data_IF_006310517956
#
_entry.id   IF_006310517956
#
_cell.length_a   1.000
_cell.length_b   1.000
_cell.length_c   1.000
_cell.angle_alpha   90.00
_cell.angle_beta   90.00
_cell.angle_gamma   90.00
#
_symmetry.space_group_name_H-M   'P 1'
#
loop_
_entity.id
_entity.type
_entity.pdbx_description
1 polymer ?
#
# COMPACT_ATOMS: atom_id res chain seq x y z
N UNK A 1 -16.79 -4.36 -27.79
CA UNK A 1 -17.04 -2.87 -28.83
C UNK A 1 -16.26 -2.07 -27.89
N UNK A 2 -16.46 -2.10 -26.77
CA UNK A 2 -16.12 -0.59 -25.63
C UNK A 2 -14.68 -0.40 -25.87
N UNK A 3 -14.00 -1.25 -26.11
CA UNK A 3 -12.51 -1.35 -26.08
C UNK A 3 -11.84 -0.20 -27.20
N UNK A 4 -12.52 -0.84 -28.16
CA UNK A 4 -12.39 0.19 -29.36
C UNK A 4 -12.52 1.29 -29.74
N UNK A 5 -14.48 1.82 -28.97
CA UNK A 5 -14.52 3.24 -28.54
C UNK A 5 -13.49 3.85 -27.19
N UNK A 6 -13.18 3.21 -26.38
CA UNK A 6 -12.47 3.93 -25.24
C UNK A 6 -11.07 4.25 -26.28
N UNK A 7 -10.36 3.41 -26.91
CA UNK A 7 -9.60 4.04 -27.36
C UNK A 7 -9.33 4.69 -28.60
N UNK A 8 -10.15 5.19 -29.14
CA UNK A 8 -10.79 6.40 -30.02
C UNK A 8 -10.55 7.56 -29.10
N UNK A 9 -11.21 7.79 -28.00
CA UNK A 9 -11.25 8.59 -27.23
C UNK A 9 -10.54 8.96 -26.41
N UNK A 10 -9.39 8.02 -26.02
CA UNK A 10 -7.66 8.18 -25.54
C UNK A 10 -7.12 8.96 -26.57
N UNK A 11 -7.47 8.42 -27.80
CA UNK A 11 -6.56 8.90 -29.07
C UNK A 11 -6.85 10.44 -29.01
N UNK A 12 -7.95 11.04 -28.92
CA UNK A 12 -8.32 12.14 -29.04
C UNK A 12 -7.51 13.15 -27.96
N UNK A 13 -7.29 12.25 -26.66
CA UNK A 13 -6.43 13.13 -25.73
C UNK A 13 -5.20 13.11 -25.83
N UNK A 14 -4.77 12.78 -26.67
CA UNK A 14 -3.33 12.49 -26.91
C UNK A 14 -2.73 12.03 -26.17
N UNK A 15 -3.13 10.93 -25.58
CA UNK A 15 -2.26 10.03 -24.58
C UNK A 15 -1.50 9.17 -24.86
N UNK A 16 -0.22 8.99 -24.48
CA UNK A 16 1.15 8.40 -24.58
C UNK A 16 1.50 6.84 -23.42
N UNK A 17 1.28 5.81 -24.41
CA UNK A 17 1.99 4.43 -23.54
C UNK A 17 2.95 5.02 -22.60
N UNK A 18 3.02 4.54 -21.27
CA UNK A 18 4.50 4.59 -20.19
C UNK A 18 4.23 2.89 -20.43
N UNK A 19 6.07 2.60 -20.48
CA UNK A 19 6.56 1.74 -20.77
C UNK A 19 7.28 1.40 -19.12
N UNK A 20 7.52 -0.08 -18.34
CA UNK A 20 8.07 -0.36 -17.64
C UNK A 20 7.61 0.16 -16.40
N UNK A 21 6.14 0.05 -16.38
CA UNK A 21 5.37 0.29 -14.97
C UNK A 21 4.86 -1.39 -14.78
N UNK A 22 5.88 -1.03 -12.98
CA UNK A 22 5.92 -2.40 -12.03
C UNK A 22 4.48 -2.35 -11.51
N UNK A 23 3.76 -1.26 -11.10
CA UNK A 23 2.74 -1.52 -10.53
C UNK A 23 2.04 -0.05 -10.31
N UNK A 24 0.61 -0.06 -10.06
CA UNK A 24 0.05 1.26 -9.96
C UNK A 24 -1.14 1.32 -8.37
N UNK A 25 -1.04 1.86 -7.68
CA UNK A 25 -1.68 1.83 -6.29
C UNK A 25 -2.96 2.64 -6.10
N UNK A 26 -3.43 2.43 -5.83
CA UNK A 26 -4.89 3.66 -5.79
C UNK A 26 -5.41 3.50 -4.40
N UNK A 27 -4.95 4.46 -3.35
CA UNK A 27 -5.42 4.54 -2.21
C UNK A 27 -6.94 5.38 -2.22
N UNK A 28 -7.67 4.39 -1.25
CA UNK A 28 -9.09 4.19 -1.13
C UNK A 28 -9.57 5.20 -0.13
N UNK A 29 -9.81 5.99 0.45
CA UNK A 29 -10.56 6.81 1.63
C UNK A 29 -11.13 5.50 2.46
N UNK A 30 -11.25 4.27 2.71
CA UNK A 30 -12.20 3.10 3.14
C UNK A 30 -10.58 2.71 4.53
N UNK A 31 -9.53 2.87 3.54
CA UNK A 31 -7.86 2.13 4.34
C UNK A 31 -7.35 0.81 2.78
N UNK A 32 -8.26 0.99 2.09
CA UNK A 32 -8.24 -0.13 1.05
C UNK A 32 -7.23 0.48 0.16
N UNK A 33 -6.88 -0.44 -0.88
CA UNK A 33 -5.95 -0.10 -2.03
C UNK A 33 -6.09 -0.67 -3.07
N UNK A 34 -6.64 -0.34 -4.32
CA UNK A 34 -6.52 -0.89 -5.83
C UNK A 34 -5.13 -0.73 -6.06
N UNK A 35 -4.57 -2.73 -5.99
CA UNK A 35 -3.05 -2.91 -6.75
C UNK A 35 -3.27 -2.88 -7.98
N UNK A 36 -2.85 -2.94 -9.06
CA UNK A 36 -1.99 -3.34 -9.80
C UNK A 36 -0.72 -3.69 -10.29
N UNK A 37 -0.41 -4.75 -10.41
CA UNK A 37 0.57 -5.23 -10.96
C UNK A 37 1.18 -5.50 -12.52
N UNK A 38 1.96 -5.12 -12.37
CA UNK A 38 2.65 -4.94 -14.34
C UNK A 38 1.31 -4.15 -14.72
N UNK A 39 0.81 -2.90 -15.24
CA UNK A 39 -0.77 -2.55 -15.63
C UNK A 39 0.03 -2.19 -17.23
N UNK A 40 -0.59 -2.37 -18.02
CA UNK A 40 -0.36 -1.15 -18.56
C UNK A 40 -0.97 0.16 -18.84
N UNK A 41 0.03 1.18 -18.78
CA UNK A 41 -0.30 2.69 -18.87
C UNK A 41 -0.45 3.66 -19.92
N UNK A 42 -1.53 4.45 -20.20
CA UNK A 42 -1.42 5.60 -21.10
C UNK A 42 -1.83 6.57 -20.51
N UNK A 43 -0.69 7.67 -20.28
CA UNK A 43 -0.98 9.07 -20.04
C UNK A 43 -0.85 10.24 -21.08
N UNK A 44 -1.42 11.31 -20.64
CA UNK A 44 -1.80 12.51 -21.28
C UNK A 44 -0.88 13.42 -20.08
N UNK A 45 0.23 13.43 -19.93
CA UNK A 45 0.95 14.19 -18.61
C UNK A 45 0.59 15.73 -18.77
N UNK A 46 0.36 16.30 -19.58
CA UNK A 46 0.10 17.92 -19.79
C UNK A 46 -1.45 18.40 -19.34
N UNK A 47 -2.35 17.28 -19.49
CA UNK A 47 -3.62 17.16 -19.22
C UNK A 47 -3.87 16.22 -17.75
N UNK A 48 -2.94 15.81 -17.26
CA UNK A 48 -2.66 15.30 -15.95
C UNK A 48 -3.51 14.11 -15.90
N UNK A 49 -4.03 13.57 -16.91
CA UNK A 49 -5.04 11.78 -16.83
C UNK A 49 -4.19 10.84 -17.45
N UNK A 50 -4.75 9.92 -16.63
CA UNK A 50 -4.25 8.03 -16.65
C UNK A 50 -5.22 7.31 -16.98
N UNK A 51 -4.86 6.44 -18.05
CA UNK A 51 -5.47 5.39 -18.65
C UNK A 51 -5.08 4.23 -18.00
N UNK A 52 -5.08 3.17 -17.16
CA UNK A 52 -4.73 2.39 -16.59
C UNK A 52 -5.30 1.07 -16.97
N UNK A 53 -4.68 0.17 -17.43
CA UNK A 53 -5.75 -1.27 -18.16
C UNK A 53 -4.72 -2.48 -16.93
N UNK A 54 -5.62 -3.25 -16.67
CA UNK A 54 -4.94 -4.51 -15.68
C UNK A 54 -5.88 -4.68 -14.98
N UNK A 55 -5.53 -6.06 -14.15
CA UNK A 55 -6.50 -6.34 -13.26
C UNK A 55 -6.58 -5.80 -11.71
N UNK A 56 -7.50 -5.17 -11.46
CA UNK A 56 -7.21 -4.41 -10.28
C UNK A 56 -7.59 -4.97 -9.01
N UNK A 57 -6.74 -5.57 -7.73
CA UNK A 57 -7.19 -6.19 -7.01
C UNK A 57 -6.95 -5.43 -5.56
N UNK A 58 -8.55 -5.36 -5.07
CA UNK A 58 -8.84 -4.60 -3.60
C UNK A 58 -8.10 -5.14 -2.63
N UNK A 59 -6.54 -4.27 -1.95
CA UNK A 59 -6.11 -4.86 -0.75
C UNK A 59 -6.52 -4.31 0.49
N UNK A 60 -5.83 -4.69 1.48
CA UNK A 60 -5.66 -4.21 2.51
C UNK A 60 -4.02 -3.64 2.63
N UNK A 61 -4.10 -2.08 3.48
CA UNK A 61 -3.06 -1.59 3.24
C UNK A 61 -1.92 -2.43 4.20
N UNK A 62 -1.70 -3.01 4.77
CA UNK A 62 -1.51 -4.39 5.91
C UNK A 62 -0.57 -5.03 4.59
N UNK A 63 -1.74 -5.39 4.14
CA UNK A 63 -0.81 -6.59 3.10
C UNK A 63 0.12 -6.20 2.30
N UNK A 64 -0.13 -5.44 1.74
CA UNK A 64 1.38 -4.35 1.01
C UNK A 64 2.73 -3.80 1.74
N UNK A 65 3.01 -3.74 3.16
CA UNK A 65 3.64 -3.81 4.07
C UNK A 65 4.62 -4.81 3.73
N UNK A 66 6.23 -4.24 3.73
CA UNK A 66 6.79 -3.14 3.45
C UNK A 66 6.88 -2.09 2.65
N UNK A 67 6.65 -2.97 1.28
CA UNK A 67 6.77 -2.36 0.13
C UNK A 67 5.95 -1.23 -0.19
N UNK A 68 5.05 -0.81 0.13
CA UNK A 68 3.67 0.21 -0.06
C UNK A 68 4.57 2.00 0.71
N UNK A 69 4.93 1.38 2.01
CA UNK A 69 5.06 2.51 3.11
C UNK A 69 6.13 3.72 2.16
N UNK A 70 7.19 3.37 1.02
CA UNK A 70 7.81 4.39 0.64
C UNK A 70 6.78 5.27 -0.34
N UNK A 71 5.40 4.59 -0.72
CA UNK A 71 4.18 5.66 -1.46
C UNK A 71 3.44 5.97 -1.02
N UNK A 72 3.14 5.55 0.30
CA UNK A 72 2.50 6.62 1.58
C UNK A 72 2.58 7.75 1.75
N UNK A 73 2.05 8.71 1.55
CA UNK A 73 2.17 9.89 1.95
C UNK A 73 1.81 9.94 3.63
N UNK A 74 2.41 11.48 4.60
CA UNK A 74 2.36 11.63 6.32
C UNK A 74 1.08 10.57 6.63
N UNK A 75 0.07 11.63 5.92
CA UNK A 75 -1.76 11.54 6.63
C UNK A 75 -2.08 9.74 6.45
N UNK A 76 -1.65 9.03 5.66
CA UNK A 76 -1.73 7.52 5.07
C UNK A 76 -0.66 6.75 6.08
N UNK A 77 0.30 6.91 6.51
CA UNK A 77 1.28 6.54 6.81
C UNK A 77 0.83 6.98 9.00
N UNK A 78 0.18 8.22 9.05
CA UNK A 78 -0.14 8.21 10.58
C UNK A 78 -1.44 7.37 10.68
N UNK A 79 -2.40 7.12 9.84
CA UNK A 79 -3.72 6.08 9.69
C UNK A 79 -3.01 4.77 9.84
N UNK A 80 -2.07 4.78 9.12
CA UNK A 80 -1.40 3.29 9.31
C UNK A 80 -0.96 2.96 10.75
N UNK A 81 -0.08 3.72 11.37
CA UNK A 81 0.50 3.40 12.64
C UNK A 81 -0.50 3.53 13.72
N UNK A 82 -1.56 4.62 13.49
CA UNK A 82 -2.94 4.54 14.43
C UNK A 82 -3.70 2.82 14.60
N UNK A 83 -3.54 2.03 13.89
CA UNK A 83 -4.39 0.91 13.03
C UNK A 83 -3.55 -0.19 13.61
N UNK A 84 -1.78 -0.21 13.19
CA UNK A 84 -0.90 -0.86 13.92
C UNK A 84 -1.17 -0.63 15.59
N UNK A 85 -0.70 0.53 15.94
CA UNK A 85 -1.18 0.81 17.68
C UNK A 85 -2.70 0.01 18.05
N UNK A 86 -3.94 0.37 17.58
CA UNK A 86 -4.88 -0.56 17.72
C UNK A 86 -4.70 -2.07 17.40
N UNK A 87 -3.93 -2.67 16.85
CA UNK A 87 -4.17 -4.13 17.15
C UNK A 87 -3.06 -4.63 17.84
N UNK A 88 -2.08 -3.82 18.25
CA UNK A 88 -0.84 -4.13 19.77
C UNK A 88 -1.84 -4.07 20.30
N UNK A 89 -2.81 -2.89 20.96
CA UNK A 89 -3.12 -3.38 21.85
C UNK A 89 -4.36 -4.03 22.21
N UNK A 90 -5.16 -4.59 21.22
CA UNK A 90 -6.27 -5.42 21.27
C UNK A 90 -5.19 -7.04 21.19
N UNK A 91 -4.17 -7.04 21.07
CA UNK A 91 -3.28 -8.65 21.30
C UNK A 91 -3.11 -8.30 22.65
N UNK A 92 -3.13 -7.11 23.35
CA UNK A 92 -2.63 -7.17 24.72
C UNK A 92 -3.13 -7.53 25.70
N UNK A 93 -4.68 -7.38 24.95
CA UNK A 93 -5.68 -7.47 25.78
C UNK A 93 -6.20 -8.87 26.12
N UNK A 94 -6.11 -9.67 24.76
CA UNK A 94 -6.98 -10.77 24.46
C UNK A 94 -5.84 -11.38 25.22
N UNK A 95 -4.51 -11.22 25.13
CA UNK A 95 -3.37 -12.17 25.92
C UNK A 95 -3.77 -11.81 27.88
N UNK A 96 -4.81 -11.23 28.21
CA UNK A 96 -4.94 -11.15 29.88
C UNK A 96 -6.58 -12.02 30.11
N UNK A 97 -6.75 -12.95 29.65
CA UNK A 97 -8.12 -13.54 29.79
C UNK A 97 -7.53 -15.53 30.53
N UNK A 98 -5.94 -15.78 31.00
CA UNK A 98 -5.79 -16.68 31.35
C UNK A 98 -4.16 -16.65 32.49
N UNK A 99 -3.70 -16.86 33.31
CA UNK A 99 -2.94 -16.77 33.97
C UNK A 99 -2.20 -15.75 34.47
N UNK A 100 -2.31 -15.99 36.13
CA UNK A 100 -1.53 -14.83 37.32
C UNK A 100 -0.34 -15.29 37.16
N UNK A 101 0.96 -14.70 35.99
CA UNK A 101 2.04 -14.74 35.89
C UNK A 101 2.93 -13.74 35.07
N UNK A 102 2.92 -12.45 35.67
CA UNK A 102 2.93 -11.24 34.71
C UNK A 102 4.51 -10.89 35.39
N UNK A 103 5.51 -12.02 34.49
CA UNK A 103 6.91 -12.01 35.07
C UNK A 103 8.07 -12.58 34.00
N UNK A 104 7.93 -12.28 32.49
CA UNK A 104 8.79 -12.89 31.60
C UNK A 104 8.28 -12.14 30.42
N UNK A 105 8.38 -11.55 29.94
CA UNK A 105 8.25 -10.31 28.57
C UNK A 105 9.16 -9.03 28.67
N UNK A 106 10.54 -8.84 28.59
CA UNK A 106 11.31 -7.86 28.51
C UNK A 106 10.98 -6.71 27.60
N UNK A 107 11.39 -5.25 27.82
CA UNK A 107 10.69 -4.31 27.13
C UNK A 107 11.51 -4.39 26.03
N UNK A 108 11.23 -4.44 24.57
CA UNK A 108 11.72 -3.97 23.07
C UNK A 108 12.79 -2.61 23.42
N UNK A 109 14.11 -2.71 23.85
CA UNK A 109 14.75 -1.97 23.64
C UNK A 109 14.91 -1.27 22.08
N UNK A 110 14.53 0.55 22.05
CA UNK A 110 14.86 1.40 21.09
C UNK A 110 15.67 1.44 20.27
N UNK A 111 16.74 0.50 19.98
CA UNK A 111 18.16 1.03 19.79
C UNK A 111 18.91 0.51 19.55
N UNK A 112 18.09 -1.34 18.67
CA UNK A 112 19.69 -2.31 17.79
C UNK A 112 18.96 -2.74 16.39
N UNK A 113 19.62 -1.94 15.22
CA UNK A 113 19.59 -2.09 14.11
C UNK A 113 20.43 -3.05 13.67
N UNK A 114 20.07 -3.84 13.09
CA UNK A 114 19.84 -5.41 12.86
C UNK A 114 21.36 -5.47 11.57
N UNK A 115 22.34 -4.06 11.86
CA UNK A 115 23.26 -4.35 10.72
C UNK A 115 24.91 -4.01 10.80
N UNK A 116 25.33 -4.75 12.46
CA UNK A 116 26.71 -4.71 12.83
C UNK A 116 26.83 -6.53 13.19
N UNK A 117 26.84 -7.25 11.84
CA UNK A 117 27.93 -8.28 12.01
C UNK A 117 27.92 -9.23 10.65
N UNK A 118 28.71 -8.15 9.56
CA UNK A 118 28.98 -9.45 8.73
C UNK A 118 30.92 -9.21 8.95
N UNK A 119 31.22 -10.35 9.17
CA UNK A 119 32.77 -10.41 8.92
C UNK A 119 32.67 -10.22 7.70
#
# INVERSE_FOLDING_TARGET
>A
MDDKKLQTALKKLNVQPIQAIEEVNMFKADGNVIHFAAPKVHAAVPSNTFAIYGNGEDKELTELVPGILNQLGPDSLASLRKLAESYQSLQKQEGKKDDDDDDDIPDLVAGENFEDKAD
#
